data_IF_832699438140
#
_entry.id   IF_832699438140
#
_cell.length_a   1.000
_cell.length_b   1.000
_cell.length_c   1.000
_cell.angle_alpha   90.00
_cell.angle_beta   90.00
_cell.angle_gamma   90.00
#
_symmetry.space_group_name_H-M   'P 1'
#
loop_
_entity.id
_entity.type
_entity.pdbx_description
1 polymer ?
#
# COMPACT_ATOMS: atom_id res chain seq x y z
N UNK A 1 0.92 26.53 -6.57
CA UNK A 1 2.33 26.32 -6.14
C UNK A 1 2.69 25.06 -7.01
N UNK A 2 4.01 25.08 -7.79
CA UNK A 2 4.60 23.42 -8.04
C UNK A 2 4.90 23.08 -6.75
N UNK A 3 5.24 22.13 -6.25
CA UNK A 3 6.06 21.13 -5.64
C UNK A 3 7.23 21.29 -5.89
N UNK A 4 8.65 21.39 -5.20
CA UNK A 4 9.97 20.71 -5.33
C UNK A 4 9.55 19.33 -5.07
N UNK A 5 9.01 18.49 -4.69
CA UNK A 5 9.16 16.91 -5.01
C UNK A 5 7.55 16.73 -4.44
N UNK A 6 6.91 15.60 -4.88
CA UNK A 6 5.77 15.18 -4.92
C UNK A 6 5.90 13.58 -5.06
N UNK A 7 4.79 12.94 -4.27
CA UNK A 7 4.93 11.49 -4.22
C UNK A 7 3.22 11.37 -4.22
N UNK A 8 2.64 10.48 -4.47
CA UNK A 8 1.56 9.70 -4.58
C UNK A 8 1.96 8.41 -4.08
N UNK A 9 0.87 7.66 -3.42
CA UNK A 9 0.63 6.75 -2.97
C UNK A 9 -0.48 5.37 -2.36
N UNK A 10 -0.56 4.59 -2.38
CA UNK A 10 -1.98 3.40 -2.25
C UNK A 10 -1.06 3.83 -0.57
N UNK A 11 -2.21 3.04 -0.02
CA UNK A 11 -2.56 3.37 1.32
C UNK A 11 -1.68 2.59 2.37
N UNK A 12 -0.36 2.54 2.45
CA UNK A 12 0.81 2.31 2.59
C UNK A 12 1.41 3.23 3.99
N UNK A 13 1.43 2.66 5.06
CA UNK A 13 2.33 3.63 6.31
C UNK A 13 3.67 3.60 6.29
N UNK A 14 3.91 2.69 5.11
CA UNK A 14 5.65 2.53 5.09
C UNK A 14 6.58 3.17 3.66
N UNK A 15 5.00 4.14 2.73
CA UNK A 15 5.40 5.23 2.46
C UNK A 15 5.57 6.59 2.55
N UNK A 16 4.24 6.64 3.87
CA UNK A 16 4.82 7.89 4.46
C UNK A 16 5.91 8.06 5.27
N UNK A 17 6.40 6.88 6.19
CA UNK A 17 7.26 6.93 6.74
C UNK A 17 8.33 6.75 6.09
N UNK A 18 8.96 6.24 4.73
CA UNK A 18 9.81 6.55 3.73
C UNK A 18 9.78 8.06 2.99
N UNK A 19 9.06 9.00 2.71
CA UNK A 19 8.33 10.05 2.45
C UNK A 19 9.32 10.57 3.50
N UNK A 20 9.06 10.73 5.36
CA UNK A 20 9.53 10.99 6.35
C UNK A 20 10.99 11.62 6.45
N UNK A 21 11.59 9.78 6.06
CA UNK A 21 12.86 9.62 6.45
C UNK A 21 13.73 10.27 5.12
N UNK A 22 13.09 10.43 3.86
CA UNK A 22 13.87 11.00 3.18
C UNK A 22 13.76 12.78 3.07
N UNK A 23 12.66 12.85 3.81
CA UNK A 23 12.86 14.43 4.37
C UNK A 23 13.90 14.89 5.33
N UNK A 24 13.94 14.07 6.41
CA UNK A 24 14.59 14.04 7.52
C UNK A 24 16.44 13.83 6.66
N UNK A 25 16.54 12.78 5.73
CA UNK A 25 17.85 12.91 5.23
C UNK A 25 18.08 13.87 4.01
N UNK A 26 17.52 14.44 3.88
CA UNK A 26 17.97 15.95 2.86
C UNK A 26 18.60 16.82 3.66
N UNK A 27 17.45 17.14 4.99
CA UNK A 27 17.83 18.31 5.70
C UNK A 27 17.02 19.36 4.97
N UNK A 28 17.86 21.02 5.44
CA UNK A 28 17.86 21.98 4.86
C UNK A 28 16.57 22.90 5.58
N UNK A 29 16.59 24.35 5.57
CA UNK A 29 15.98 25.24 6.52
C UNK A 29 15.10 25.81 5.57
N UNK A 30 14.60 24.83 4.16
CA UNK A 30 13.05 25.26 3.04
C UNK A 30 13.30 24.37 2.50
N UNK A 31 11.46 23.87 2.32
CA UNK A 31 11.55 23.09 1.43
C UNK A 31 10.05 22.97 0.81
N UNK A 32 9.37 22.49 -0.29
CA UNK A 32 7.48 22.57 -0.29
C UNK A 32 7.41 21.05 -1.31
N UNK A 33 7.34 20.17 -0.70
CA UNK A 33 6.89 18.64 -1.01
C UNK A 33 5.55 18.00 -0.65
N UNK A 34 5.15 17.35 -1.65
CA UNK A 34 3.86 16.77 -1.14
C UNK A 34 3.65 15.26 -1.16
N UNK A 35 3.15 14.95 -0.36
CA UNK A 35 2.46 13.26 0.02
C UNK A 35 1.58 13.29 -0.22
N UNK A 36 0.47 12.26 -1.05
CA UNK A 36 -0.88 12.11 -1.00
C UNK A 36 -0.78 10.92 -1.05
N UNK A 37 -2.01 10.50 -0.28
CA UNK A 37 -2.62 9.16 -0.61
C UNK A 37 -3.79 9.22 -1.32
N UNK A 38 -3.96 8.00 -1.83
CA UNK A 38 -4.82 8.13 -3.55
C UNK A 38 -5.56 6.49 -3.60
N UNK A 39 -6.33 6.30 -4.26
CA UNK A 39 -6.66 4.83 -4.96
C UNK A 39 -5.69 4.78 -5.69
N UNK A 40 -5.41 3.31 -6.30
CA UNK A 40 -4.82 2.91 -7.06
C UNK A 40 -5.27 3.69 -8.42
N UNK A 41 -6.20 4.03 -9.23
CA UNK A 41 -6.45 4.94 -10.55
C UNK A 41 -6.29 6.36 -10.19
N UNK A 42 -6.00 7.05 -8.90
CA UNK A 42 -5.69 8.04 -8.13
C UNK A 42 -4.15 8.45 -8.84
N UNK A 43 -3.34 7.24 -8.09
CA UNK A 43 -1.76 7.30 -8.14
C UNK A 43 -1.30 7.28 -9.29
N UNK A 44 -2.07 6.74 -10.26
CA UNK A 44 -1.96 6.78 -12.23
C UNK A 44 -2.00 7.93 -12.46
N UNK A 45 -3.27 8.47 -12.23
CA UNK A 45 -3.47 9.81 -12.46
C UNK A 45 -2.68 10.81 -12.53
N UNK A 46 -1.67 10.98 -11.29
CA UNK A 46 -0.96 11.64 -10.11
C UNK A 46 0.27 11.98 -11.36
N UNK A 47 0.42 10.08 -11.63
CA UNK A 47 2.24 10.27 -11.81
C UNK A 47 2.26 10.69 -13.64
N UNK A 48 1.35 10.40 -13.91
CA UNK A 48 0.80 10.08 -15.30
C UNK A 48 0.48 11.87 -15.96
N UNK A 49 -0.12 12.56 -14.84
CA UNK A 49 -0.24 14.13 -15.50
C UNK A 49 0.54 14.55 -15.13
N UNK A 50 1.90 14.75 -14.01
CA UNK A 50 2.82 14.85 -13.42
C UNK A 50 2.65 15.78 -11.74
N UNK A 51 1.66 15.13 -11.91
CA UNK A 51 1.19 16.00 -10.05
C UNK A 51 1.78 15.28 -9.08
N UNK A 52 2.34 13.87 -9.72
CA UNK A 52 3.77 13.55 -8.73
C UNK A 52 4.52 12.89 -9.83
N UNK A 53 5.59 13.55 -8.88
CA UNK A 53 7.21 12.61 -9.83
C UNK A 53 6.95 11.05 -9.68
N UNK A 54 6.60 10.12 -8.70
CA UNK A 54 6.35 9.21 -8.57
C UNK A 54 5.05 8.50 -7.96
N UNK A 55 4.98 7.33 -8.38
CA UNK A 55 4.01 6.51 -7.20
C UNK A 55 3.98 5.49 -6.60
N UNK A 56 3.66 5.11 -5.26
CA UNK A 56 4.47 3.70 -4.50
C UNK A 56 2.39 2.59 -5.03
N UNK A 57 3.04 2.04 -5.49
CA UNK A 57 1.86 0.43 -5.81
C UNK A 57 1.93 -0.71 -5.56
N UNK A 58 1.59 -1.49 -5.13
CA UNK A 58 2.07 -2.80 -5.26
C UNK A 58 0.83 -3.59 -6.12
N UNK A 59 0.86 -5.05 -6.95
CA UNK A 59 0.43 -5.29 -7.29
C UNK A 59 0.65 -7.16 -6.89
N UNK A 60 -0.26 -7.60 -7.25
CA UNK A 60 -0.09 -9.18 -6.66
C UNK A 60 0.07 -10.08 -7.88
N UNK A 61 0.49 -11.42 -7.95
CA UNK A 61 0.81 -12.04 -8.92
C UNK A 61 -0.37 -12.75 -9.95
N UNK A 62 -1.89 -12.00 -9.13
CA UNK A 62 -2.83 -12.56 -10.25
C UNK A 62 -3.13 -10.89 -10.96
N UNK A 63 -2.90 -9.98 -10.64
CA UNK A 63 -3.53 -8.50 -10.85
C UNK A 63 -2.32 -8.50 -11.86
N UNK A 64 -1.05 -8.15 -11.74
CA UNK A 64 -0.11 -7.82 -12.73
C UNK A 64 -0.09 -7.55 -13.93
N UNK A 65 -1.00 -8.92 -14.75
CA UNK A 65 -1.13 -8.28 -16.11
C UNK A 65 -1.94 -6.82 -16.27
N UNK A 66 -3.13 -6.77 -15.50
CA UNK A 66 -3.95 -6.13 -15.57
C UNK A 66 -3.63 -4.76 -15.46
N UNK A 67 -2.74 -4.27 -14.09
CA UNK A 67 -2.39 -3.21 -13.94
C UNK A 67 -1.15 -2.83 -14.51
N UNK A 68 -0.41 -3.80 -15.39
CA UNK A 68 0.69 -3.43 -15.97
C UNK A 68 0.30 -2.89 -17.23
N UNK A 69 -0.91 -3.47 -17.83
CA UNK A 69 -1.74 -3.01 -18.89
C UNK A 69 -1.98 -1.26 -18.66
N UNK A 70 -2.70 -0.91 -17.52
CA UNK A 70 -3.46 0.12 -17.28
C UNK A 70 -2.20 1.31 -17.26
N UNK A 71 -0.38 0.56 -16.44
CA UNK A 71 0.51 1.85 -16.62
C UNK A 71 1.25 2.22 -17.43
N UNK A 72 0.92 1.21 -18.66
CA UNK A 72 1.34 1.10 -19.93
C UNK A 72 0.18 2.03 -20.96
N UNK A 73 -1.03 1.72 -20.68
CA UNK A 73 -1.94 2.71 -21.63
C UNK A 73 -1.98 4.14 -20.88
N UNK A 74 -1.93 4.18 -19.68
CA UNK A 74 -0.94 5.93 -18.88
C UNK A 74 0.09 5.94 -19.26
N UNK A 75 1.46 5.44 -20.39
CA UNK A 75 2.43 5.76 -20.20
C UNK A 75 3.45 6.03 -19.22
N UNK A 76 3.35 5.12 -18.16
CA UNK A 76 3.95 4.32 -16.98
C UNK A 76 4.82 3.31 -17.00
N UNK A 77 5.45 2.99 -16.54
CA UNK A 77 6.31 1.99 -15.78
C UNK A 77 6.44 1.47 -14.61
N UNK A 78 6.16 0.21 -14.14
CA UNK A 78 6.28 -0.16 -12.78
C UNK A 78 7.75 -0.48 -12.50
N UNK A 79 8.63 -0.24 -11.68
CA UNK A 79 9.70 -0.77 -11.38
C UNK A 79 9.61 -1.59 -9.57
N UNK A 80 9.09 -3.03 -10.09
CA UNK A 80 9.76 -3.72 -8.55
C UNK A 80 10.85 -3.81 -7.64
N UNK A 81 10.59 -3.50 -6.07
CA UNK A 81 11.69 -3.62 -5.44
C UNK A 81 11.46 -4.59 -4.32
N UNK A 82 10.66 -5.37 -3.80
CA UNK A 82 10.71 -6.28 -3.17
C UNK A 82 8.79 -7.40 -3.20
N UNK A 83 9.36 -8.31 -2.64
CA UNK A 83 8.12 -9.35 -2.92
C UNK A 83 7.43 -9.59 -1.28
N UNK A 84 6.71 -9.91 -0.92
CA UNK A 84 6.17 -10.11 0.15
C UNK A 84 4.75 -11.54 0.12
N UNK A 85 4.28 -12.05 0.84
CA UNK A 85 3.44 -12.98 1.14
C UNK A 85 2.12 -11.79 1.50
N UNK A 86 1.16 -12.04 1.13
CA UNK A 86 -0.18 -11.39 2.34
C UNK A 86 -0.47 -12.09 3.30
N UNK A 87 -0.61 -11.31 3.94
CA UNK A 87 -0.99 -11.07 5.49
C UNK A 87 -2.22 -10.47 6.33
N UNK A 88 -2.78 -11.01 7.11
CA UNK A 88 -4.08 -10.47 7.73
C UNK A 88 -3.66 -9.58 8.77
N UNK A 89 -4.20 -8.65 9.04
CA UNK A 89 -4.16 -7.13 10.14
C UNK A 89 -5.14 -7.53 11.09
N UNK A 90 -5.08 -7.81 12.30
CA UNK A 90 -5.86 -8.16 12.88
C UNK A 90 -5.67 -7.29 14.57
N UNK A 91 -6.71 -6.87 15.56
CA UNK A 91 -6.68 -6.52 16.63
C UNK A 91 -5.52 -7.68 17.34
N UNK A 92 -5.15 -6.98 18.20
CA UNK A 92 -4.03 -7.52 19.38
C UNK A 92 -4.82 -8.60 19.93
N UNK A 93 -6.00 -8.28 20.12
CA UNK A 93 -6.86 -9.07 21.32
C UNK A 93 -7.90 -10.11 20.32
N UNK A 94 -7.68 -10.12 18.66
CA UNK A 94 -8.04 -10.78 18.11
C UNK A 94 -8.30 -12.52 18.00
N UNK A 95 -9.22 -13.31 18.93
CA UNK A 95 -9.07 -14.84 18.90
C UNK A 95 -8.29 -15.09 17.91
N UNK A 96 -8.18 -14.49 16.83
CA UNK A 96 -7.57 -15.30 15.83
C UNK A 96 -5.72 -15.08 15.45
N UNK A 97 -5.39 -14.21 16.58
CA UNK A 97 -4.27 -13.62 16.60
C UNK A 97 -3.34 -14.30 16.73
N UNK A 98 -3.19 -15.54 17.32
CA UNK A 98 -1.83 -16.55 17.94
C UNK A 98 -1.83 -17.40 16.69
N UNK A 99 -2.87 -17.41 15.77
CA UNK A 99 -2.78 -19.10 14.25
C UNK A 99 -1.50 -18.54 13.95
N UNK A 100 -0.73 -19.74 13.44
CA UNK A 100 0.42 -19.71 12.24
C UNK A 100 0.08 -19.54 10.76
N UNK A 101 -1.01 -19.39 10.64
CA UNK A 101 -1.50 -19.43 9.25
C UNK A 101 -2.79 -19.18 9.45
N UNK A 102 -3.81 -18.12 8.35
CA UNK A 102 -5.34 -18.05 8.14
C UNK A 102 -5.65 -18.19 6.81
N UNK A 103 -6.75 -18.64 6.69
CA UNK A 103 -7.47 -18.94 5.50
C UNK A 103 -8.49 -17.60 5.42
N UNK A 104 -8.97 -17.45 4.62
CA UNK A 104 -10.27 -16.61 3.82
C UNK A 104 -11.51 -17.29 4.73
N UNK A 105 -11.70 -18.19 4.55
CA UNK A 105 -13.08 -19.35 5.42
C UNK A 105 -12.76 -18.95 6.36
N UNK A 106 -11.84 -18.85 7.55
CA UNK A 106 -11.80 -18.91 9.05
C UNK A 106 -12.09 -17.40 9.36
N UNK A 107 -11.99 -16.40 8.21
CA UNK A 107 -12.23 -15.33 8.70
C UNK A 107 -13.70 -14.32 8.30
N UNK A 108 -14.31 -15.40 7.28
CA UNK A 108 -15.59 -15.38 7.28
C UNK A 108 -16.93 -15.00 8.39
N UNK A 109 -16.96 -14.94 9.45
CA UNK A 109 -17.48 -14.65 10.14
C UNK A 109 -17.39 -12.81 11.13
N UNK A 110 -16.23 -12.45 10.76
CA UNK A 110 -15.59 -11.05 11.10
C UNK A 110 -15.68 -10.20 10.02
N UNK A 111 -16.02 -8.69 10.39
CA UNK A 111 -16.25 -8.00 9.27
C UNK A 111 -14.74 -7.80 8.70
N UNK A 112 -14.59 -7.65 7.16
CA UNK A 112 -13.76 -6.95 5.95
C UNK A 112 -13.84 -5.62 6.19
N UNK A 113 -12.46 -4.87 6.56
CA UNK A 113 -12.43 -3.78 6.23
C UNK A 113 -11.05 -3.38 5.35
N UNK A 114 -11.66 -2.56 4.11
CA UNK A 114 -10.61 -2.06 3.15
C UNK A 114 -10.89 -1.25 2.48
N UNK A 115 -10.03 -0.72 1.69
CA UNK A 115 -9.90 0.79 1.36
C UNK A 115 -10.89 0.96 -0.16
N UNK A 116 -12.07 1.72 -0.07
CA UNK A 116 -12.52 1.91 -1.35
C UNK A 116 -11.70 2.46 -2.74
N UNK A 117 -11.97 1.79 -3.34
CA UNK A 117 -11.47 2.10 -4.93
C UNK A 117 -12.34 2.94 -5.90
N UNK A 118 -13.55 3.33 -5.26
CA UNK A 118 -14.45 3.80 -6.25
C UNK A 118 -15.86 2.33 -6.94
N UNK A 119 -16.84 2.88 -7.25
CA UNK A 119 -18.18 2.04 -7.33
C UNK A 119 -17.63 1.24 -8.92
N UNK A 120 -17.20 1.67 -9.86
CA UNK A 120 -16.29 1.36 -10.93
C UNK A 120 -15.11 0.83 -11.02
N UNK A 121 -14.33 0.71 -9.87
CA UNK A 121 -13.12 0.08 -10.12
C UNK A 121 -12.73 -1.14 -10.61
N UNK A 122 -11.90 -1.34 -11.24
CA UNK A 122 -11.11 -2.82 -11.59
C UNK A 122 -10.96 -3.74 -10.37
N UNK A 123 -11.35 -5.12 -10.63
CA UNK A 123 -11.26 -5.30 -9.50
C UNK A 123 -9.30 -5.72 -9.00
N UNK A 124 -8.77 -5.62 -9.98
CA UNK A 124 -7.09 -5.53 -10.07
C UNK A 124 -6.77 -4.10 -9.46
N UNK A 125 -7.71 -3.08 -8.79
CA UNK A 125 -7.38 -2.18 -8.38
C UNK A 125 -7.42 -1.98 -7.23
N UNK A 126 -7.75 -3.18 -6.23
CA UNK A 126 -7.76 -3.62 -5.05
C UNK A 126 -6.58 -3.25 -4.62
N UNK A 127 -6.08 -2.15 -3.25
CA UNK A 127 -5.28 -2.12 -2.44
C UNK A 127 -4.75 -3.51 -1.20
N UNK A 128 -5.82 -4.13 -1.51
CA UNK A 128 -6.01 -5.74 -0.65
C UNK A 128 -5.29 -7.05 -1.70
N UNK A 129 -4.86 -7.66 -1.36
CA UNK A 129 -4.74 -8.68 -1.95
C UNK A 129 -5.56 -9.74 -1.93
N UNK A 130 -6.40 -10.18 -2.63
CA UNK A 130 -7.54 -10.80 -2.79
C UNK A 130 -9.10 -9.92 -2.56
N UNK A 131 -8.76 -8.61 -2.60
CA UNK A 131 -9.82 -7.60 -2.24
C UNK A 131 -11.18 -7.79 -3.19
N UNK A 132 -11.32 -8.90 -4.36
CA UNK A 132 -12.16 -8.86 -4.82
C UNK A 132 -13.07 -10.11 -5.03
N UNK A 133 -13.00 -11.16 -3.47
CA UNK A 133 -13.65 -11.80 -3.02
C UNK A 133 -14.60 -11.59 -2.31
N UNK A 134 -15.94 -12.42 -2.24
CA UNK A 134 -16.64 -12.15 -1.65
C UNK A 134 -16.50 -11.85 -0.23
N UNK A 135 -17.54 -10.92 0.65
CA UNK A 135 -16.97 -10.71 1.91
C UNK A 135 -18.66 -10.63 2.44
N UNK A 136 -19.11 -11.46 2.93
CA UNK A 136 -20.55 -11.35 3.64
C UNK A 136 -21.11 -9.70 5.01
N UNK A 137 -19.81 -9.60 5.39
CA UNK A 137 -19.74 -8.34 6.42
C UNK A 137 -18.32 -7.53 5.89
N UNK A 138 -18.51 -6.60 4.81
CA UNK A 138 -17.46 -5.32 4.57
C UNK A 138 -18.11 -4.29 4.42
N UNK A 139 -16.78 -3.26 4.83
CA UNK A 139 -16.64 -1.95 5.08
C UNK A 139 -15.79 -1.25 4.29
N UNK A 140 -16.45 -0.46 3.26
CA UNK A 140 -14.93 0.26 2.78
C UNK A 140 -14.70 1.73 3.34
N UNK A 141 -13.46 2.18 3.51
CA UNK A 141 -12.98 3.55 4.42
C UNK A 141 -11.92 4.38 2.77
N UNK A 142 -12.19 5.63 2.93
CA UNK A 142 -10.87 6.45 2.32
C UNK A 142 -9.85 6.35 3.29
N UNK A 143 -9.25 6.32 4.71
CA UNK A 143 -8.38 6.70 5.09
C UNK A 143 -7.82 5.53 6.06
N UNK A 144 -6.60 5.95 6.47
CA UNK A 144 -5.89 4.69 7.28
C UNK A 144 -6.58 4.90 8.51
N UNK A 145 -6.79 6.11 9.14
CA UNK A 145 -7.21 6.15 10.37
C UNK A 145 -8.54 5.41 10.64
N UNK A 146 -9.38 5.77 9.63
CA UNK A 146 -10.82 4.81 10.12
C UNK A 146 -10.82 3.54 10.05
N UNK A 147 -9.59 2.65 8.69
CA UNK A 147 -9.19 2.07 8.77
C UNK A 147 -8.58 0.84 9.81
N UNK A 148 -8.46 1.47 10.43
CA UNK A 148 -7.33 1.11 11.93
C UNK A 148 -8.29 1.02 13.35
N UNK A 149 -8.94 2.17 13.60
CA UNK A 149 -10.35 2.27 14.02
C UNK A 149 -11.21 1.10 14.02
N UNK A 150 -11.45 0.72 12.74
CA UNK A 150 -12.83 0.22 11.89
C UNK A 150 -11.90 -1.43 12.61
N UNK A 151 -11.09 -1.88 12.49
CA UNK A 151 -10.47 -2.95 12.13
C UNK A 151 -10.56 -3.09 14.17
N UNK A 152 -9.95 -2.55 14.83
CA UNK A 152 -10.19 -2.41 16.72
C UNK A 152 -11.51 -2.72 16.94
N UNK A 153 -12.49 -1.54 16.48
CA UNK A 153 -13.55 -1.01 17.15
C UNK A 153 -14.98 -2.55 16.93
N UNK A 154 -14.42 -3.03 15.44
CA UNK A 154 -15.69 -4.36 15.46
C UNK A 154 -14.64 -5.33 15.30
N UNK A 155 -13.67 -5.70 15.97
CA UNK A 155 -13.12 -6.89 15.89
C UNK A 155 -12.56 -7.47 14.46
N UNK A 156 -12.65 -6.98 13.71
CA UNK A 156 -12.47 -7.02 12.14
C UNK A 156 -11.05 -7.26 11.86
N UNK A 157 -10.92 -7.66 10.29
CA UNK A 157 -9.41 -7.39 9.54
C UNK A 157 -9.37 -6.78 8.20
N UNK A 158 -8.28 -7.05 7.60
CA UNK A 158 -7.49 -5.92 6.49
C UNK A 158 -6.61 -6.78 5.96
N UNK A 159 -6.50 -7.42 4.82
CA UNK A 159 -5.41 -7.95 4.33
C UNK A 159 -3.84 -7.30 3.64
N UNK A 160 -2.86 -7.34 4.00
CA UNK A 160 -2.19 -6.48 3.58
C UNK A 160 -0.74 -6.89 3.89
N UNK A 161 0.34 -6.26 3.26
CA UNK A 161 1.77 -6.88 2.61
C UNK A 161 2.86 -6.83 4.24
N UNK A 162 1.76 -6.88 5.28
CA UNK A 162 2.08 -7.43 6.63
C UNK A 162 2.98 -6.41 7.10
N UNK A 163 3.78 -5.15 5.98
CA UNK A 163 4.45 -4.47 6.47
C UNK A 163 3.78 -3.20 7.90
N UNK A 164 4.23 -3.56 9.38
CA UNK A 164 3.31 -2.48 10.35
C UNK A 164 3.92 -1.94 10.72
N UNK A 165 3.84 -0.33 10.32
CA UNK A 165 5.28 0.75 10.92
C UNK A 165 4.42 1.86 11.27
N UNK A 166 4.81 2.63 12.18
CA UNK A 166 4.15 3.35 12.73
C UNK A 166 3.74 4.03 13.89
N UNK A 167 3.13 4.74 14.17
CA UNK A 167 2.77 5.00 15.78
C UNK A 167 1.09 4.42 16.22
N UNK A 168 0.61 4.37 14.58
CA UNK A 168 -0.97 4.10 14.71
C UNK A 168 -1.16 2.27 14.91
N UNK A 169 -0.36 1.72 13.68
CA UNK A 169 -0.92 0.54 13.69
C UNK A 169 -0.05 -0.57 14.87
N UNK A 170 1.09 -0.34 15.01
CA UNK A 170 2.20 -0.92 15.82
C UNK A 170 1.90 -1.49 17.22
N UNK A 171 1.14 -1.05 17.50
CA UNK A 171 0.45 -1.01 19.27
C UNK A 171 -1.10 -1.87 19.37
N UNK A 172 -1.59 -1.79 18.47
CA UNK A 172 -2.92 -2.68 18.21
C UNK A 172 -3.35 -3.40 17.26
N UNK A 173 -2.63 -3.43 16.37
CA UNK A 173 -2.68 -4.40 15.13
C UNK A 173 -1.52 -5.50 15.33
N UNK A 174 -1.88 -6.60 14.67
CA UNK A 174 -0.69 -7.89 14.54
C UNK A 174 -0.76 -8.28 13.28
N UNK A 175 -0.06 -9.15 12.66
CA UNK A 175 -0.04 -9.86 11.31
C UNK A 175 -0.25 -11.34 11.33
N UNK A 176 -1.11 -11.88 10.89
CA UNK A 176 -1.11 -13.33 10.52
C UNK A 176 -0.47 -13.74 9.08
N UNK A 177 -0.09 -14.76 8.87
CA UNK A 177 -0.12 -15.06 7.36
C UNK A 177 -1.29 -15.58 6.92
N UNK A 178 -1.54 -14.89 5.79
CA UNK A 178 -2.43 -15.91 5.08
C UNK A 178 -1.92 -16.74 3.96
N UNK A 179 -3.12 -17.74 4.09
CA UNK A 179 -2.92 -19.45 3.52
C UNK A 179 -3.41 -18.78 1.95
N UNK A 180 -2.56 -18.46 1.25
CA UNK A 180 -3.35 -17.86 -0.30
C UNK A 180 -1.94 -18.25 -0.92
N UNK A 181 -2.29 -18.76 -2.53
CA UNK A 181 -1.34 -18.67 -3.31
C UNK A 181 -1.29 -17.77 -4.41
N UNK A 182 -0.89 -16.46 -3.83
CA UNK A 182 -0.24 -15.14 -4.23
C UNK A 182 0.77 -14.13 -3.62
N UNK A 183 1.49 -13.41 -4.82
CA UNK A 183 2.66 -13.19 -3.72
C UNK A 183 2.24 -11.59 -3.93
N UNK A 184 2.58 -10.63 -3.22
CA UNK A 184 2.67 -9.43 -3.51
C UNK A 184 3.69 -9.11 -4.46
N UNK A 185 3.70 -7.79 -4.90
CA UNK A 185 5.01 -7.13 -5.64
C UNK A 185 4.98 -5.87 -5.26
N UNK A 186 5.68 -5.30 -4.39
CA UNK A 186 5.74 -3.83 -4.13
C UNK A 186 6.96 -3.24 -4.79
N UNK A 187 6.50 -1.99 -5.10
CA UNK A 187 7.59 -1.21 -6.06
C UNK A 187 6.94 0.11 -5.98
N UNK A 188 7.34 1.14 -7.52
CA UNK A 188 6.85 2.17 -7.36
C UNK A 188 6.66 2.51 -9.02
N UNK A 189 5.67 3.08 -9.06
CA UNK A 189 5.58 4.24 -10.55
C UNK A 189 6.41 4.97 -11.38
N UNK A 190 6.81 5.32 -12.31
CA UNK A 190 7.40 6.31 -12.77
C UNK A 190 6.84 6.68 -14.34
N UNK A 191 7.30 7.50 -14.97
CA UNK A 191 7.00 8.16 -16.84
C UNK A 191 8.18 6.67 -17.50
N UNK A 192 7.33 6.54 -18.60
CA UNK A 192 8.45 5.43 -19.06
C UNK A 192 9.40 6.50 -19.51
N UNK A 193 10.52 5.54 -19.70
CA UNK A 193 12.04 5.99 -19.52
C UNK A 193 12.37 6.80 -18.88
N UNK A 194 11.75 7.45 -17.97
CA UNK A 194 12.08 8.62 -17.39
C UNK A 194 13.22 8.16 -15.96
N UNK A 195 14.23 8.80 -15.52
CA UNK A 195 15.17 8.28 -14.08
C UNK A 195 15.20 8.99 -13.13
N UNK A 196 14.86 8.69 -11.92
CA UNK A 196 14.60 9.22 -10.55
C UNK A 196 16.00 10.17 -10.63
N UNK A 197 15.78 11.24 -10.22
CA UNK A 197 17.24 12.13 -10.00
C UNK A 197 16.97 13.04 -8.78
N UNK A 198 17.68 13.61 -8.37
CA UNK A 198 17.65 14.26 -6.66
C UNK A 198 16.74 13.89 -6.04
N UNK A 199 15.85 14.48 -5.67
CA UNK A 199 15.02 13.93 -4.52
C UNK A 199 14.48 12.75 -4.53
N UNK A 200 13.80 12.66 -5.69
CA UNK A 200 12.91 11.53 -6.70
C UNK A 200 14.18 10.44 -6.02
N UNK A 201 15.66 10.41 -6.89
CA UNK A 201 16.62 9.30 -6.35
C UNK A 201 16.49 9.17 -4.94
N UNK A 202 16.87 9.69 -4.06
CA UNK A 202 16.84 9.55 -2.33
C UNK A 202 15.44 8.88 -2.04
N UNK A 203 14.63 8.85 -2.73
CA UNK A 203 12.71 8.42 -2.07
C UNK A 203 13.32 7.03 -2.85
N UNK A 204 13.56 7.12 -4.20
CA UNK A 204 13.50 5.42 -4.09
C UNK A 204 14.26 4.82 -3.10
N UNK A 205 15.74 5.43 -2.90
CA UNK A 205 16.83 4.40 -2.57
C UNK A 205 16.31 4.17 -0.97
N UNK A 206 15.31 5.42 -0.57
CA UNK A 206 14.65 5.29 0.93
C UNK A 206 14.10 4.18 1.23
N UNK A 207 13.29 4.32 0.24
CA UNK A 207 12.20 3.25 -0.15
C UNK A 207 13.14 1.36 -0.18
N UNK A 208 13.62 1.27 -1.06
CA UNK A 208 14.65 0.00 -1.15
C UNK A 208 14.50 -0.34 -0.03
N UNK A 209 15.59 0.58 0.60
CA UNK A 209 16.23 0.19 2.01
C UNK A 209 15.26 -0.14 3.27
N UNK A 210 14.00 0.51 3.31
CA UNK A 210 12.99 0.45 4.37
C UNK A 210 12.25 -1.01 3.65
N UNK A 211 12.09 -1.02 2.46
CA UNK A 211 11.52 -2.77 1.83
C UNK A 211 11.86 -3.83 2.34
N UNK A 212 13.78 -3.77 1.87
CA UNK A 212 14.66 -4.74 2.05
C UNK A 212 14.52 -4.98 4.25
N UNK A 213 14.53 -3.66 5.02
CA UNK A 213 14.45 -3.57 6.69
C UNK A 213 12.79 -4.94 6.64
N UNK A 214 11.81 -4.20 6.18
CA UNK A 214 10.49 -4.66 6.76
C UNK A 214 10.46 -5.90 6.04
N UNK A 215 10.55 -6.43 4.68
CA UNK A 215 10.57 -7.86 3.91
C UNK A 215 11.02 -9.16 4.61
N UNK A 216 11.68 -8.59 5.72
CA UNK A 216 12.52 -9.96 6.42
C UNK A 216 11.62 -10.51 7.43
N UNK A 217 10.15 -10.71 7.48
CA UNK A 217 9.31 -11.21 8.26
C UNK A 217 9.31 -12.83 7.91
#
# INVERSE_FOLDING_TARGET
MAYDFSVSGQHYLFNVQTFAHTVLALGGDSYNYAFRDRTTQGVIDDVASGESELGVVFETSATAADLDAAFDAAGLEFVQLAESAPRVALPASHPLVNASSLTLEQLADYPYIYFDQGKDAPAAFFEEALGDQPCAKSIATTDRASLSELIVALNGYTVTSGILVGISDGAQLRTVPLDADVTLRLGYLKKKGAQPDGTAARFVATLEKNLERYAKF
#
